data_IF_163280954271
#
_entry.id   IF_163280954271
#
_cell.length_a   1.000
_cell.length_b   1.000
_cell.length_c   1.000
_cell.angle_alpha   90.00
_cell.angle_beta   90.00
_cell.angle_gamma   90.00
#
_symmetry.space_group_name_H-M   'P 1'
#
loop_
_entity.id
_entity.type
_entity.pdbx_description
1 polymer ?
#
# COMPACT_ATOMS: atom_id res chain seq x y z
N UNK A 1 2.76 -21.27 25.36
CA UNK A 1 2.20 -20.18 24.98
C UNK A 1 2.39 -20.87 23.25
N UNK A 2 0.99 -20.99 22.76
CA UNK A 2 1.38 -21.65 21.33
C UNK A 2 1.69 -19.92 20.87
N UNK A 3 2.38 -20.48 19.40
CA UNK A 3 3.06 -19.85 18.56
C UNK A 3 1.69 -19.12 17.96
N UNK A 4 1.51 -17.94 17.49
CA UNK A 4 0.56 -17.71 16.66
C UNK A 4 0.45 -18.50 15.12
N UNK A 5 0.03 -19.24 14.50
CA UNK A 5 -0.39 -20.18 13.25
C UNK A 5 -0.70 -18.93 11.89
N UNK A 6 -0.40 -17.97 12.00
CA UNK A 6 -0.93 -16.56 11.10
C UNK A 6 -0.41 -15.27 11.27
N UNK A 7 -0.19 -14.78 10.06
CA UNK A 7 0.36 -13.02 10.75
C UNK A 7 -0.48 -12.36 11.75
N UNK A 8 -0.07 -11.11 11.67
CA UNK A 8 -0.85 -10.15 12.50
C UNK A 8 -1.40 -9.05 11.52
N UNK A 9 -2.38 -8.43 11.17
CA UNK A 9 -2.46 -7.68 10.10
C UNK A 9 -3.83 -6.45 10.90
N UNK A 10 -3.44 -5.20 10.29
CA UNK A 10 -4.05 -4.36 10.50
C UNK A 10 -4.80 -3.65 9.18
N UNK A 11 -5.88 -2.57 9.06
CA UNK A 11 -6.31 -2.36 8.03
C UNK A 11 -5.20 -1.16 8.25
N UNK A 12 -4.76 -0.15 8.76
CA UNK A 12 -3.86 0.79 8.82
C UNK A 12 -2.44 0.30 8.18
N UNK A 13 -2.32 -0.51 7.45
CA UNK A 13 -0.79 -0.48 7.18
C UNK A 13 -1.46 -1.56 5.68
N UNK A 14 -2.42 -1.23 4.85
CA UNK A 14 -2.90 -1.23 3.80
C UNK A 14 -3.52 -0.17 2.95
N UNK A 15 -3.54 -0.32 1.88
CA UNK A 15 -3.61 0.89 1.07
C UNK A 15 -4.01 0.34 -0.14
N UNK A 16 -5.05 1.34 -1.06
CA UNK A 16 -6.00 0.49 -2.05
C UNK A 16 -5.68 1.94 -2.91
N UNK A 17 -4.88 1.86 -3.98
CA UNK A 17 -4.98 2.97 -4.89
C UNK A 17 -5.23 3.18 -6.19
N UNK A 18 -6.40 4.01 -6.54
CA UNK A 18 -6.73 4.06 -8.22
C UNK A 18 -5.59 4.74 -9.37
N UNK A 19 -5.19 4.03 -10.34
CA UNK A 19 -4.83 4.48 -11.31
C UNK A 19 -5.18 4.74 -12.36
N UNK A 20 -5.69 5.65 -13.07
CA UNK A 20 -6.16 6.23 -14.22
C UNK A 20 -5.36 5.76 -15.05
N UNK A 21 -5.62 5.11 -16.55
CA UNK A 21 -4.71 4.73 -17.44
C UNK A 21 -5.46 5.05 -18.71
N UNK A 22 -4.89 4.78 -19.91
CA UNK A 22 -5.12 5.06 -21.59
C UNK A 22 -6.06 3.82 -21.78
N UNK A 23 -6.04 2.81 -20.80
CA UNK A 23 -7.00 1.19 -21.17
C UNK A 23 -7.94 1.11 -20.07
N UNK A 24 -8.00 2.07 -18.72
CA UNK A 24 -8.64 1.93 -18.05
C UNK A 24 -8.69 2.39 -16.42
N UNK A 25 -9.29 1.40 -15.83
CA UNK A 25 -8.54 2.12 -14.26
C UNK A 25 -8.10 0.86 -13.46
N UNK A 26 -6.89 0.92 -12.88
CA UNK A 26 -6.48 -0.10 -12.23
C UNK A 26 -6.61 0.10 -10.72
N UNK A 27 -6.32 -0.73 -9.71
CA UNK A 27 -6.44 -0.36 -8.48
C UNK A 27 -5.75 -1.26 -8.02
N UNK A 28 -4.35 -0.66 -7.74
CA UNK A 28 -3.11 -1.16 -6.65
C UNK A 28 -3.28 -0.99 -5.02
N UNK A 29 -3.70 -2.25 -4.85
CA UNK A 29 -3.33 -3.25 -3.21
C UNK A 29 -2.28 -3.54 -2.84
N UNK A 30 -1.71 -2.78 -1.47
CA UNK A 30 -0.85 -3.06 -1.37
C UNK A 30 -0.78 -3.23 0.46
N UNK A 31 0.07 -4.03 1.28
CA UNK A 31 0.53 -3.70 2.23
C UNK A 31 1.34 -4.45 3.15
N UNK A 32 1.52 -4.46 4.54
CA UNK A 32 1.86 -5.61 5.49
C UNK A 32 1.54 -6.01 6.20
N UNK A 33 2.01 -7.24 6.87
CA UNK A 33 1.14 -8.07 7.75
C UNK A 33 2.94 -8.53 9.08
N UNK A 34 2.54 -8.76 10.24
CA UNK A 34 3.53 -8.83 11.39
C UNK A 34 3.91 -10.60 11.35
N UNK A 35 4.76 -11.33 10.63
CA UNK A 35 4.55 -13.11 10.49
C UNK A 35 5.54 -13.08 11.74
N UNK A 36 5.06 -14.68 12.02
CA UNK A 36 5.24 -15.19 13.32
C UNK A 36 6.78 -15.36 13.44
N UNK A 37 7.11 -16.09 11.63
CA UNK A 37 8.50 -16.49 11.29
C UNK A 37 9.09 -15.31 10.67
N UNK A 38 10.64 -15.63 9.95
CA UNK A 38 10.88 -15.29 8.16
C UNK A 38 9.91 -16.45 7.68
N UNK A 39 9.95 -16.12 6.39
CA UNK A 39 9.58 -16.68 4.84
C UNK A 39 8.08 -17.17 4.56
N UNK A 40 7.04 -16.48 5.21
CA UNK A 40 5.92 -16.40 4.68
C UNK A 40 5.80 -15.58 3.59
N UNK A 41 4.59 -16.65 3.29
CA UNK A 41 4.16 -16.02 1.99
C UNK A 41 2.91 -15.34 2.01
N UNK A 42 2.59 -13.92 1.27
CA UNK A 42 1.39 -13.77 1.67
C UNK A 42 0.94 -12.93 -0.09
N UNK A 43 -0.54 -12.97 -0.22
CA UNK A 43 -0.86 -13.52 -1.95
C UNK A 43 -2.55 -12.64 -1.36
N UNK A 44 -3.06 -11.47 -2.05
CA UNK A 44 -3.91 -11.36 -2.53
C UNK A 44 -4.46 -11.68 -3.71
N UNK A 45 -5.90 -12.63 -3.60
CA UNK A 45 -6.62 -12.77 -4.58
C UNK A 45 -7.72 -12.26 -5.00
N UNK A 46 -8.21 -12.50 -6.25
CA UNK A 46 -9.93 -12.10 -6.58
C UNK A 46 -10.98 -12.98 -5.45
N UNK A 47 -11.65 -12.46 -4.71
CA UNK A 47 -13.00 -13.22 -4.18
C UNK A 47 -14.31 -12.32 -4.23
N UNK A 48 -14.07 -12.30 -5.19
CA UNK A 48 -15.43 -11.51 -5.49
C UNK A 48 -16.55 -12.99 -5.86
N UNK A 49 -17.73 -13.14 -4.80
CA UNK A 49 -18.66 -14.30 -4.57
C UNK A 49 -19.54 -14.28 -5.69
N UNK A 50 -19.55 -14.87 -6.79
CA UNK A 50 -21.10 -15.29 -7.07
C UNK A 50 -22.19 -14.04 -7.99
N UNK A 51 -23.33 -14.34 -8.11
CA UNK A 51 -23.77 -13.75 -9.61
C UNK A 51 -24.56 -12.36 -9.21
N UNK A 52 -24.22 -11.37 -8.00
CA UNK A 52 -24.62 -9.93 -7.31
C UNK A 52 -23.38 -9.65 -7.84
N UNK A 53 -23.35 -8.56 -8.40
CA UNK A 53 -21.99 -7.66 -8.56
C UNK A 53 -21.92 -6.56 -7.56
N UNK A 54 -21.18 -6.58 -6.82
CA UNK A 54 -20.71 -5.20 -5.72
C UNK A 54 -19.95 -4.56 -6.81
N UNK A 55 -20.73 -4.01 -7.70
CA UNK A 55 -19.82 -2.65 -8.49
C UNK A 55 -19.22 -1.90 -8.00
N UNK A 56 -19.49 -1.61 -6.80
CA UNK A 56 -18.80 -0.34 -5.59
C UNK A 56 -17.57 -0.98 -4.43
N UNK A 57 -17.44 -1.88 -4.80
CA UNK A 57 -16.21 -2.86 -3.76
C UNK A 57 -15.31 -4.01 -4.41
N UNK A 58 -14.37 -3.93 -4.47
CA UNK A 58 -13.62 -5.12 -5.01
C UNK A 58 -13.01 -5.80 -3.76
N UNK A 59 -13.18 -6.77 -3.89
CA UNK A 59 -12.83 -8.01 -2.61
C UNK A 59 -11.58 -9.22 -2.78
N UNK A 60 -10.78 -9.13 -1.82
CA UNK A 60 -9.79 -9.58 -2.09
C UNK A 60 -9.67 -10.45 -0.91
N UNK A 61 -9.59 -12.06 -1.29
CA UNK A 61 -9.13 -12.96 0.12
C UNK A 61 -7.64 -12.68 0.65
N UNK A 62 -6.94 -12.04 1.59
CA UNK A 62 -5.28 -12.34 2.13
C UNK A 62 -4.93 -14.03 2.34
N UNK A 63 -4.12 -14.51 1.76
CA UNK A 63 -4.14 -15.93 2.13
C UNK A 63 -2.40 -16.08 2.36
N UNK A 64 -2.41 -17.16 3.25
CA UNK A 64 -0.73 -17.01 4.02
C UNK A 64 -0.55 -18.30 3.59
N UNK A 65 1.01 -18.80 3.16
CA UNK A 65 1.70 -19.61 3.21
C UNK A 65 2.88 -19.96 4.16
N UNK A 66 2.22 -20.61 5.43
CA UNK A 66 3.73 -20.33 6.14
C UNK A 66 4.78 -21.13 5.71
N UNK A 67 5.66 -20.91 6.20
CA UNK A 67 7.36 -21.58 5.44
C UNK A 67 7.67 -22.88 6.39
N UNK A 68 7.95 -23.83 5.70
CA UNK A 68 7.74 -25.42 6.07
C UNK A 68 9.44 -25.40 7.17
N UNK A 69 9.89 -24.24 6.95
CA UNK A 69 11.38 -24.50 8.36
C UNK A 69 11.72 -23.05 8.20
N UNK A 70 11.45 -22.65 9.34
CA UNK A 70 12.35 -20.62 9.12
C UNK A 70 13.11 -20.52 10.82
N UNK A 71 13.88 -20.13 10.95
CA UNK A 71 14.01 -19.18 12.40
C UNK A 71 13.15 -18.31 13.05
N UNK A 72 12.59 -18.63 14.29
CA UNK A 72 11.58 -17.90 14.83
C UNK A 72 11.96 -16.42 15.22
N UNK A 73 12.09 -15.92 14.04
CA UNK A 73 11.81 -14.10 14.03
C UNK A 73 10.74 -13.07 13.27
N UNK A 74 10.38 -12.72 14.32
CA UNK A 74 9.04 -11.94 13.87
C UNK A 74 9.50 -10.86 12.62
N UNK A 75 8.84 -10.83 11.83
CA UNK A 75 9.05 -10.41 10.33
C UNK A 75 7.86 -9.85 9.69
N UNK A 76 8.12 -8.34 9.36
CA UNK A 76 7.36 -7.39 8.51
C UNK A 76 7.15 -8.25 6.71
N UNK A 77 6.10 -8.38 6.47
CA UNK A 77 5.89 -9.26 5.25
C UNK A 77 4.96 -8.57 4.36
N UNK A 78 5.32 -7.96 3.29
CA UNK A 78 4.91 -7.23 2.29
C UNK A 78 3.77 -8.40 1.04
N UNK A 79 2.40 -7.40 1.01
CA UNK A 79 1.75 -8.09 -0.39
C UNK A 79 1.30 -6.62 -1.32
N UNK A 80 1.07 -7.02 -2.48
CA UNK A 80 0.96 -6.23 -3.72
C UNK A 80 -0.01 -7.00 -4.36
N UNK A 81 -0.90 -6.62 -5.02
CA UNK A 81 -1.66 -6.68 -6.21
C UNK A 81 -2.00 -5.75 -7.20
N UNK A 82 -2.21 -5.81 -8.46
CA UNK A 82 -2.94 -4.50 -9.40
C UNK A 82 -3.96 -5.51 -9.88
N UNK A 83 -5.24 -4.90 -9.57
CA UNK A 83 -6.70 -5.61 -10.21
C UNK A 83 -6.56 -4.63 -11.45
N UNK A 84 -7.43 -4.74 -12.47
CA UNK A 84 -8.45 -4.12 -13.62
C UNK A 84 -9.63 -3.96 -12.93
N UNK A 85 -10.38 -2.79 -12.62
CA UNK A 85 -11.74 -2.78 -11.98
C UNK A 85 -12.33 -0.93 -12.44
N UNK A 86 -13.04 -1.07 -12.95
CA UNK A 86 -13.45 0.39 -13.10
C UNK A 86 -14.56 1.35 -12.30
N UNK A 87 -14.74 0.42 -11.33
CA UNK A 87 -15.86 1.31 -10.26
C UNK A 87 -15.85 1.24 -8.84
N UNK A 88 -14.55 0.47 -8.32
CA UNK A 88 -14.58 -0.45 -6.96
C UNK A 88 -14.35 1.22 -6.57
N UNK A 89 -14.74 1.84 -5.60
CA UNK A 89 -14.80 2.98 -4.29
C UNK A 89 -13.67 2.19 -2.89
N UNK A 90 -13.79 1.12 -2.51
CA UNK A 90 -13.76 0.52 -1.29
C UNK A 90 -13.08 -1.08 -1.69
N UNK A 91 -12.19 -1.37 -1.28
CA UNK A 91 -11.48 -2.69 -0.85
C UNK A 91 -11.97 -3.62 0.17
N UNK A 92 -12.56 -4.76 -0.09
CA UNK A 92 -12.54 -5.87 1.31
C UNK A 92 -11.29 -6.79 1.17
N UNK A 93 -11.02 -6.57 2.52
CA UNK A 93 -10.08 -7.53 2.64
C UNK A 93 -10.39 -9.14 3.73
N UNK A 94 -10.89 -10.01 2.96
CA UNK A 94 -11.28 -11.30 3.99
C UNK A 94 -9.67 -11.95 4.33
N UNK A 95 -9.70 -12.80 5.22
CA UNK A 95 -9.22 -13.53 5.56
C UNK A 95 -10.16 -15.01 6.28
N UNK A 96 -9.48 -16.01 5.73
CA UNK A 96 -10.19 -17.27 6.41
C UNK A 96 -10.09 -17.59 7.42
N UNK A 97 -9.52 -17.04 8.58
CA UNK A 97 -9.45 -17.34 9.66
C UNK A 97 -10.15 -16.15 10.31
N UNK A 98 -10.68 -15.35 10.20
CA UNK A 98 -10.76 -14.11 10.91
C UNK A 98 -11.31 -12.95 10.26
N UNK A 99 -12.27 -12.43 10.95
CA UNK A 99 -13.09 -11.28 10.06
C UNK A 99 -11.91 -10.01 9.59
N UNK A 100 -12.59 -10.21 7.81
CA UNK A 100 -11.88 -8.93 7.46
C UNK A 100 -11.88 -7.53 7.70
N UNK A 101 -11.50 -6.40 7.10
CA UNK A 101 -11.64 -5.09 7.07
C UNK A 101 -11.50 -4.67 5.75
N UNK A 102 -12.53 -3.55 5.40
CA UNK A 102 -12.03 -2.73 4.49
C UNK A 102 -11.19 -1.46 4.48
N UNK A 103 -11.24 -1.84 3.55
CA UNK A 103 -10.21 0.09 2.72
C UNK A 103 -11.07 0.76 1.83
N UNK A 104 -10.76 2.24 2.01
CA UNK A 104 -10.99 3.18 1.14
C UNK A 104 -10.09 2.94 -0.30
N UNK A 105 -10.62 3.17 -1.40
CA UNK A 105 -10.10 3.26 -2.62
C UNK A 105 -9.68 5.03 -2.80
N UNK A 106 -8.26 5.08 -2.93
CA UNK A 106 -7.66 6.99 -2.96
C UNK A 106 -6.94 6.56 -4.19
N UNK A 107 -7.83 7.79 -4.90
CA UNK A 107 -7.04 8.26 -6.28
C UNK A 107 -5.13 8.67 -6.33
N UNK A 108 -4.76 8.01 -7.19
CA UNK A 108 -3.09 8.63 -6.86
C UNK A 108 -3.32 9.87 -7.34
N UNK A 109 -2.55 10.70 -6.28
CA UNK A 109 -2.07 11.66 -6.16
C UNK A 109 -1.71 12.20 -7.84
N UNK A 110 -2.26 12.51 -8.34
CA UNK A 110 -1.31 12.89 -9.59
C UNK A 110 -0.32 14.12 -9.01
N UNK A 111 0.38 13.86 -8.74
CA UNK A 111 1.61 14.97 -8.64
C UNK A 111 1.81 16.07 -10.06
N UNK A 112 1.34 16.72 -9.53
CA UNK A 112 1.16 17.99 -10.54
C UNK A 112 2.90 18.13 -10.73
N UNK A 113 3.83 17.72 -11.85
CA UNK A 113 4.68 18.34 -12.24
C UNK A 113 5.09 19.68 -11.65
N UNK A 114 5.48 19.89 -10.42
CA UNK A 114 5.64 21.18 -9.95
C UNK A 114 6.90 21.61 -10.67
N UNK A 115 6.19 22.59 -11.39
CA UNK A 115 7.33 23.69 -12.16
C UNK A 115 8.30 24.02 -11.16
N UNK A 116 9.30 23.93 -11.26
CA UNK A 116 10.32 24.32 -10.34
C UNK A 116 10.85 25.77 -10.78
N UNK A 117 10.63 26.32 -10.08
CA UNK A 117 10.54 27.59 -9.56
C UNK A 117 11.92 27.44 -8.81
N UNK A 118 13.04 27.86 -9.92
CA UNK A 118 14.08 28.49 -9.06
C UNK A 118 14.10 29.46 -8.66
N UNK A 119 14.08 29.96 -7.29
CA UNK A 119 14.27 31.08 -5.82
C UNK A 119 16.02 31.51 -7.01
N UNK A 120 15.88 33.03 -7.28
CA UNK A 120 17.35 33.68 -7.12
C UNK A 120 17.78 33.74 -5.83
N UNK A 121 18.78 33.57 -5.48
CA UNK A 121 19.12 33.75 -4.00
C UNK A 121 19.87 35.25 -4.31
N UNK A 122 19.09 36.32 -4.04
CA UNK A 122 19.63 37.58 -3.60
C UNK A 122 20.42 37.93 -2.40
N UNK A 123 21.86 38.07 -3.18
CA UNK A 123 22.70 38.40 -2.20
C UNK A 123 23.20 39.93 -2.75
N UNK A 124 23.04 40.75 -2.15
CA UNK A 124 23.77 42.33 -2.58
C UNK A 124 23.59 42.83 -1.02
N UNK A 125 24.33 42.76 -0.20
CA UNK A 125 24.80 43.95 0.59
C UNK A 125 25.93 43.88 1.61
N UNK A 126 26.85 45.00 1.13
CA UNK A 126 28.20 44.22 2.43
C UNK A 126 29.16 45.25 1.31
N UNK A 127 29.30 46.44 0.83
CA UNK A 127 30.41 47.30 0.81
C UNK A 127 30.84 47.83 2.03
N UNK A 128 31.77 48.08 2.59
CA UNK A 128 32.13 49.41 3.58
C UNK A 128 33.72 49.29 3.69
N UNK A 129 34.49 50.16 3.67
CA UNK A 129 36.00 50.37 2.82
C UNK A 129 37.08 50.35 4.32
N UNK A 130 38.13 50.65 3.95
CA UNK A 130 38.95 51.45 4.55
C UNK A 130 39.96 50.70 5.43
N UNK A 131 41.10 50.40 4.92
CA UNK A 131 42.98 50.74 5.75
C UNK A 131 43.61 50.31 6.81
N UNK A 132 44.62 50.01 7.13
CA UNK A 132 45.59 50.63 7.56
C UNK A 132 46.80 49.25 7.64
N UNK A 133 48.22 49.39 6.92
CA UNK A 133 49.18 49.54 8.02
C UNK A 133 50.48 50.12 7.32
#
# INVERSE_FOLDING_TARGET
MTVPNHCDFSATQFRAIAIETSGGRLIRVSGSGLCPTSGWQLRLVAANPGVVAHPDSLWLELREDAPTRAPRVVTETEVEVLVEDSRAHEVQIRFGWREGFTIPVVPAAMRRAGTGARRPSDAAHGRLAASAV
#
